data_IF_170379678457
#
_entry.id   IF_170379678457
#
_cell.length_a   1.000
_cell.length_b   1.000
_cell.length_c   1.000
_cell.angle_alpha   90.00
_cell.angle_beta   90.00
_cell.angle_gamma   90.00
#
_symmetry.space_group_name_H-M   'P 1'
#
loop_
_entity.id
_entity.type
_entity.pdbx_description
1 polymer ?
#
# COMPACT_ATOMS: atom_id res chain seq x y z
N UNK A 1 29.63 22.74 -24.05
CA UNK A 1 30.09 23.40 -22.53
C UNK A 1 28.62 23.82 -22.52
N UNK A 2 27.60 24.44 -22.97
CA UNK A 2 25.99 24.67 -22.98
C UNK A 2 25.34 23.45 -21.83
N UNK A 3 25.25 22.02 -22.69
CA UNK A 3 24.67 21.10 -22.23
C UNK A 3 25.02 21.14 -20.76
N UNK A 4 26.58 21.36 -20.17
CA UNK A 4 27.13 20.71 -19.43
C UNK A 4 26.25 21.54 -17.98
N UNK A 5 26.23 22.31 -18.42
CA UNK A 5 25.88 23.95 -17.09
C UNK A 5 24.82 23.16 -16.91
N UNK A 6 23.44 22.76 -17.62
CA UNK A 6 22.29 23.02 -17.79
C UNK A 6 21.44 21.27 -16.97
N UNK A 7 22.62 20.41 -17.58
CA UNK A 7 22.52 18.36 -17.04
C UNK A 7 22.80 19.46 -15.06
N UNK A 8 23.87 20.05 -14.87
CA UNK A 8 24.35 20.65 -13.67
C UNK A 8 23.15 21.28 -13.22
N UNK A 9 22.91 22.18 -13.37
CA UNK A 9 21.48 22.69 -12.79
C UNK A 9 20.37 21.86 -12.56
N UNK A 10 19.71 21.20 -13.52
CA UNK A 10 18.55 20.30 -13.35
C UNK A 10 18.84 19.64 -11.97
N UNK A 11 20.12 18.90 -12.42
CA UNK A 11 20.36 17.93 -11.40
C UNK A 11 20.64 18.07 -9.75
N UNK A 12 21.10 19.61 -9.51
CA UNK A 12 21.03 20.37 -8.34
C UNK A 12 19.72 20.39 -7.98
N UNK A 13 18.86 20.96 -9.03
CA UNK A 13 17.44 21.30 -8.89
C UNK A 13 16.61 19.58 -7.88
N UNK A 14 16.90 18.94 -8.65
CA UNK A 14 16.40 17.56 -8.84
C UNK A 14 16.56 17.12 -7.44
N UNK A 15 17.86 17.26 -7.01
CA UNK A 15 18.12 16.86 -5.69
C UNK A 15 17.92 17.67 -4.52
N UNK A 16 17.89 18.82 -4.77
CA UNK A 16 17.52 19.91 -3.74
C UNK A 16 16.30 19.80 -3.47
N UNK A 17 15.33 19.32 -4.32
CA UNK A 17 14.12 19.19 -4.06
C UNK A 17 13.67 17.58 -3.55
N UNK A 18 13.70 17.08 -3.83
CA UNK A 18 13.85 15.47 -3.27
C UNK A 18 14.35 15.48 -1.87
N UNK A 19 16.04 16.19 -1.41
CA UNK A 19 16.23 16.39 0.02
C UNK A 19 15.03 17.16 0.79
N UNK A 20 14.81 18.48 0.32
CA UNK A 20 13.25 19.09 0.33
C UNK A 20 12.69 18.28 1.32
N UNK A 21 12.01 17.58 0.63
CA UNK A 21 10.76 16.63 0.51
C UNK A 21 11.50 15.64 1.32
N UNK A 22 11.87 14.99 1.92
CA UNK A 22 12.54 14.10 2.73
C UNK A 22 12.97 14.86 3.94
N UNK A 23 13.09 16.00 4.14
CA UNK A 23 13.22 16.96 5.53
C UNK A 23 11.70 17.07 5.96
N UNK A 24 11.28 17.55 5.01
CA UNK A 24 9.79 17.34 5.82
C UNK A 24 9.42 15.85 5.99
N UNK A 25 9.21 15.16 5.35
CA UNK A 25 8.64 13.62 5.97
C UNK A 25 9.27 13.45 7.43
N UNK A 26 10.58 13.42 7.33
CA UNK A 26 11.34 13.33 8.54
C UNK A 26 11.12 14.29 9.64
N UNK A 27 10.81 15.34 9.69
CA UNK A 27 9.82 16.03 10.10
C UNK A 27 8.72 15.60 10.62
N UNK A 28 7.81 15.38 9.80
CA UNK A 28 6.58 14.13 10.29
C UNK A 28 6.70 13.36 11.15
N UNK A 29 7.73 12.44 10.77
CA UNK A 29 8.04 11.38 11.83
C UNK A 29 8.49 12.00 13.20
N UNK A 30 9.46 12.89 13.61
CA UNK A 30 9.69 13.28 14.16
C UNK A 30 8.62 13.59 15.32
N UNK A 31 7.82 14.45 14.82
CA UNK A 31 6.45 14.69 15.61
C UNK A 31 6.09 13.45 16.03
N UNK A 32 6.03 12.51 14.76
CA UNK A 32 5.04 11.46 15.30
C UNK A 32 5.38 10.60 16.55
N UNK A 33 7.15 10.40 17.02
CA UNK A 33 7.88 10.05 17.31
C UNK A 33 7.73 10.76 18.74
N UNK A 34 7.49 12.02 18.75
CA UNK A 34 7.17 12.63 19.99
C UNK A 34 6.03 12.50 20.43
N UNK A 35 4.84 12.31 19.88
CA UNK A 35 3.50 11.86 20.68
C UNK A 35 3.47 10.29 20.79
N UNK A 36 4.50 9.42 20.43
CA UNK A 36 4.52 8.34 20.65
C UNK A 36 5.24 7.93 22.13
N UNK A 37 5.97 9.34 22.40
CA UNK A 37 6.82 9.42 23.93
C UNK A 37 5.83 9.47 24.79
N UNK A 38 4.76 10.38 24.70
CA UNK A 38 3.66 10.07 25.45
C UNK A 38 3.24 9.35 26.76
N UNK A 39 3.65 9.25 27.72
CA UNK A 39 3.19 8.32 28.58
C UNK A 39 1.53 8.34 29.33
N UNK A 40 1.24 9.05 29.06
CA UNK A 40 -0.17 9.94 29.49
C UNK A 40 -1.52 9.28 28.72
N UNK A 41 -1.97 8.32 29.09
CA UNK A 41 -2.73 7.63 28.36
C UNK A 41 -4.08 8.48 28.07
N UNK A 42 -4.30 9.06 26.81
CA UNK A 42 -5.76 10.12 26.74
C UNK A 42 -6.79 9.09 27.65
N UNK A 43 -7.57 10.35 28.09
CA UNK A 43 -8.65 9.62 28.94
C UNK A 43 -9.89 8.90 27.79
N UNK A 44 -9.77 9.58 26.65
CA UNK A 44 -11.13 8.88 25.92
C UNK A 44 -11.00 7.38 26.07
N UNK A 45 -9.56 6.83 25.72
CA UNK A 45 -9.08 5.36 25.47
C UNK A 45 -9.15 4.71 26.99
N UNK A 46 -9.18 5.24 28.13
CA UNK A 46 -8.37 4.77 29.66
C UNK A 46 -9.60 3.66 29.72
N UNK A 47 -10.85 3.49 29.84
CA UNK A 47 -12.00 2.79 29.84
C UNK A 47 -11.40 1.07 29.15
N UNK A 48 -10.67 1.36 27.52
CA UNK A 48 -10.82 -0.04 27.15
C UNK A 48 -8.90 0.00 27.17
N UNK A 49 -8.00 0.16 27.25
CA UNK A 49 -6.52 0.06 27.17
C UNK A 49 -5.90 0.22 28.20
N UNK A 50 -5.16 -0.90 28.91
CA UNK A 50 -4.40 -0.73 30.38
C UNK A 50 -3.42 0.08 30.16
N UNK A 51 -2.47 1.12 31.00
CA UNK A 51 -1.24 1.76 30.74
C UNK A 51 -0.31 0.68 30.15
N UNK A 52 -0.26 -0.46 30.64
CA UNK A 52 1.05 -1.27 30.31
C UNK A 52 0.55 -1.54 28.57
N UNK A 53 -0.07 -1.78 27.92
CA UNK A 53 -0.74 -2.34 27.24
C UNK A 53 -0.25 -0.81 25.72
N UNK A 54 -0.30 0.63 26.25
CA UNK A 54 -0.69 1.76 26.05
C UNK A 54 0.85 1.60 25.68
N UNK A 55 1.84 1.44 26.72
CA UNK A 55 3.15 2.39 26.56
C UNK A 55 4.12 0.81 25.93
N UNK A 56 3.45 -0.36 25.87
CA UNK A 56 3.72 -1.49 24.86
C UNK A 56 3.33 -0.97 22.95
N UNK A 57 2.46 -1.06 22.52
CA UNK A 57 2.18 -0.03 21.40
C UNK A 57 2.66 0.89 20.85
N UNK A 58 3.51 2.06 21.93
CA UNK A 58 4.09 3.30 21.85
C UNK A 58 5.46 2.64 21.98
N UNK A 59 6.06 1.62 22.50
CA UNK A 59 7.14 1.27 22.27
C UNK A 59 7.15 0.80 21.05
N UNK A 60 6.68 -0.39 20.22
CA UNK A 60 6.48 -0.55 19.00
C UNK A 60 6.43 0.37 18.18
N UNK A 61 5.65 1.10 18.17
CA UNK A 61 5.39 2.34 17.23
C UNK A 61 6.97 3.21 17.03
N UNK A 62 7.65 3.09 18.19
CA UNK A 62 8.80 4.26 18.23
C UNK A 62 9.85 3.13 17.37
N UNK A 63 10.00 1.89 18.04
CA UNK A 63 11.02 0.92 17.12
C UNK A 63 10.77 1.02 15.94
N UNK A 64 9.56 0.86 15.78
CA UNK A 64 8.75 0.87 13.93
C UNK A 64 9.35 2.02 13.03
N UNK A 65 9.17 3.51 13.65
CA UNK A 65 9.21 5.08 13.26
C UNK A 65 10.50 5.16 13.06
N UNK A 66 11.20 4.58 13.81
CA UNK A 66 12.88 5.25 13.95
C UNK A 66 13.48 4.26 13.23
N UNK A 67 13.08 2.94 12.95
CA UNK A 67 13.76 1.76 11.59
C UNK A 67 13.02 2.72 10.41
N UNK A 68 11.93 3.14 10.49
CA UNK A 68 11.59 3.92 9.22
C UNK A 68 12.77 4.79 8.52
N UNK A 69 12.67 5.81 9.58
CA UNK A 69 13.66 7.26 9.16
C UNK A 69 14.90 6.52 9.00
N UNK A 70 15.72 5.53 9.26
CA UNK A 70 16.67 5.09 9.24
C UNK A 70 16.87 4.90 7.91
N UNK A 71 15.58 3.89 7.54
CA UNK A 71 15.56 3.40 6.17
C UNK A 71 15.73 4.71 4.95
N UNK A 72 14.90 5.41 5.43
CA UNK A 72 14.30 6.55 4.38
C UNK A 72 15.64 7.52 4.53
N UNK A 73 16.15 7.97 5.45
CA UNK A 73 17.75 8.05 5.64
C UNK A 73 18.71 7.71 4.50
N UNK A 74 18.84 6.45 4.51
CA UNK A 74 19.50 5.28 4.18
C UNK A 74 19.19 5.72 1.99
N UNK A 75 17.95 5.46 2.02
CA UNK A 75 17.69 5.52 0.72
C UNK A 75 17.79 7.00 0.30
N UNK A 76 17.39 8.01 1.21
CA UNK A 76 17.54 9.27 0.38
C UNK A 76 19.07 9.52 -0.16
N UNK A 77 19.63 9.32 0.73
CA UNK A 77 21.57 9.25 0.49
C UNK A 77 21.74 8.17 -1.11
N UNK A 78 21.15 6.99 -0.92
CA UNK A 78 21.39 6.14 -2.21
C UNK A 78 20.74 7.16 -3.14
N UNK A 79 20.01 7.38 -3.38
CA UNK A 79 19.13 8.32 -4.35
C UNK A 79 19.48 9.22 -4.59
N UNK A 80 20.68 10.42 -3.61
CA UNK A 80 21.84 11.00 -4.26
C UNK A 80 22.79 10.62 -4.70
N UNK A 81 23.34 9.68 -4.64
CA UNK A 81 24.11 8.91 -4.82
C UNK A 81 24.22 8.53 -6.21
N UNK A 82 22.86 7.96 -6.64
CA UNK A 82 22.57 7.54 -7.92
C UNK A 82 22.37 8.82 -9.07
N UNK A 83 21.75 10.15 -8.64
CA UNK A 83 21.81 11.32 -9.38
C UNK A 83 23.22 11.88 -9.92
N UNK A 84 23.91 11.77 -8.62
CA UNK A 84 25.12 13.19 -8.73
C UNK A 84 26.35 12.05 -9.89
N UNK A 85 25.97 11.08 -9.45
CA UNK A 85 27.35 10.04 -10.21
C UNK A 85 26.76 9.06 -11.05
N UNK A 86 25.63 9.32 -11.42
CA UNK A 86 24.91 9.08 -12.95
C UNK A 86 24.99 7.11 -12.95
N UNK A 87 25.09 6.91 -11.53
CA UNK A 87 24.85 5.43 -11.54
C UNK A 87 23.94 4.51 -12.55
N UNK A 88 22.78 5.20 -12.64
CA UNK A 88 21.77 4.78 -13.87
C UNK A 88 22.14 4.46 -15.06
N UNK A 89 22.84 5.75 -15.83
CA UNK A 89 23.60 5.71 -17.37
C UNK A 89 25.05 4.51 -17.22
N UNK A 90 25.29 4.53 -15.88
CA UNK A 90 26.68 3.61 -16.15
C UNK A 90 26.00 2.32 -16.29
N UNK A 91 25.58 2.14 -15.13
CA UNK A 91 24.54 0.47 -15.62
C UNK A 91 23.82 0.13 -16.84
N UNK A 92 23.66 0.92 -17.29
CA UNK A 92 22.67 1.16 -18.36
C UNK A 92 23.79 1.00 -19.95
N UNK A 93 25.15 1.24 -19.71
CA UNK A 93 26.08 1.39 -20.50
C UNK A 93 26.70 -0.50 -20.78
N UNK A 94 26.65 -0.32 -19.23
CA UNK A 94 27.11 -1.93 -19.04
C UNK A 94 26.00 -2.69 -19.50
N UNK A 95 24.95 -2.71 -19.39
CA UNK A 95 23.60 -3.69 -19.63
C UNK A 95 22.61 -2.90 -20.39
N UNK A 96 23.16 -3.04 -22.05
CA UNK A 96 22.27 -2.14 -23.12
C UNK A 96 21.01 -2.57 -23.41
N UNK A 97 20.76 -4.12 -22.97
CA UNK A 97 19.82 -5.02 -23.09
C UNK A 97 18.58 -3.98 -21.58
N UNK A 98 17.44 -3.37 -22.43
CA UNK A 98 16.61 -2.81 -21.36
C UNK A 98 15.82 -3.92 -20.26
N UNK A 99 15.33 -4.92 -21.04
CA UNK A 99 14.74 -5.87 -20.07
C UNK A 99 16.05 -6.40 -18.72
N UNK A 100 17.22 -6.50 -19.07
CA UNK A 100 18.14 -6.79 -18.34
C UNK A 100 18.60 -5.47 -17.57
N UNK A 101 18.65 -5.30 -18.05
CA UNK A 101 18.57 -3.41 -17.25
C UNK A 101 17.80 -3.88 -15.89
N UNK A 102 16.44 -3.63 -16.20
CA UNK A 102 15.73 -3.71 -15.07
C UNK A 102 15.23 -4.98 -14.47
N UNK A 103 15.81 -6.15 -14.71
CA UNK A 103 16.29 -7.26 -13.84
C UNK A 103 17.21 -7.27 -12.74
N UNK A 104 18.32 -6.69 -13.19
CA UNK A 104 19.88 -6.06 -12.40
C UNK A 104 19.24 -5.09 -11.57
N UNK A 105 18.84 -3.94 -11.85
CA UNK A 105 17.91 -2.64 -10.88
C UNK A 105 17.46 -3.28 -10.03
N UNK A 106 16.43 -4.36 -10.41
CA UNK A 106 15.01 -4.99 -9.39
C UNK A 106 15.84 -5.83 -8.48
N UNK A 107 16.74 -6.74 -8.84
CA UNK A 107 17.78 -7.53 -7.87
C UNK A 107 18.81 -6.49 -6.72
N UNK A 108 19.08 -5.54 -7.68
CA UNK A 108 20.15 -4.48 -6.52
C UNK A 108 19.13 -4.03 -5.54
N UNK A 109 18.21 -3.80 -6.23
CA UNK A 109 17.44 -2.95 -5.31
C UNK A 109 16.78 -3.75 -3.94
N UNK A 110 16.71 -5.00 -4.35
CA UNK A 110 16.13 -5.82 -3.30
C UNK A 110 16.92 -6.06 -2.34
N UNK A 111 18.54 -6.39 -3.04
CA UNK A 111 19.75 -6.35 -2.00
C UNK A 111 19.75 -5.39 -1.07
N UNK A 112 19.65 -4.02 -1.58
CA UNK A 112 19.84 -3.05 -0.55
C UNK A 112 18.70 -2.90 0.53
N UNK A 113 17.42 -3.71 0.21
CA UNK A 113 16.10 -3.15 1.32
C UNK A 113 16.24 -4.33 2.32
N UNK A 114 16.99 -5.55 1.91
CA UNK A 114 17.15 -7.19 2.31
C UNK A 114 17.68 -6.81 3.71
N UNK A 115 18.50 -6.00 4.26
CA UNK A 115 18.95 -5.68 5.32
C UNK A 115 18.20 -4.57 6.31
N UNK A 116 17.29 -4.00 5.96
CA UNK A 116 16.26 -3.54 6.83
C UNK A 116 15.11 -4.19 7.10
N UNK A 117 14.50 -5.31 5.85
CA UNK A 117 13.21 -6.21 6.01
C UNK A 117 13.93 -7.35 7.20
N UNK A 118 15.23 -7.52 7.01
CA UNK A 118 15.61 -8.68 7.67
C UNK A 118 15.46 -8.11 9.34
N UNK A 119 15.95 -6.58 9.61
CA UNK A 119 15.47 -6.17 10.91
C UNK A 119 14.15 -5.59 11.24
N UNK A 120 13.37 -5.37 10.32
CA UNK A 120 11.86 -5.34 10.90
C UNK A 120 11.43 -6.58 11.44
N UNK A 121 11.73 -7.65 10.57
CA UNK A 121 10.97 -8.86 10.68
C UNK A 121 11.90 -9.82 11.99
N UNK A 122 12.98 -9.62 12.21
CA UNK A 122 13.63 -10.44 13.13
C UNK A 122 14.27 -9.85 14.29
N UNK A 123 14.72 -8.46 14.02
CA UNK A 123 14.86 -7.63 15.62
C UNK A 123 13.72 -6.63 16.17
N UNK A 124 12.80 -6.39 15.26
CA UNK A 124 11.86 -5.24 15.71
C UNK A 124 10.60 -6.38 16.27
N UNK A 125 11.05 -7.94 16.54
CA UNK A 125 10.16 -9.18 16.80
C UNK A 125 10.03 -9.13 18.11
N UNK A 126 11.18 -8.03 19.26
CA UNK A 126 11.04 -8.44 20.34
C UNK A 126 9.63 -7.89 21.58
N UNK A 127 8.57 -7.48 20.41
CA UNK A 127 7.24 -7.06 20.74
C UNK A 127 6.45 -8.43 20.48
N UNK A 128 7.05 -9.75 20.13
CA UNK A 128 6.21 -10.87 20.50
C UNK A 128 5.54 -11.03 18.99
N UNK A 129 5.01 -10.04 18.45
CA UNK A 129 4.26 -10.31 17.30
C UNK A 129 4.91 -10.65 16.04
N UNK A 130 5.65 -10.90 15.33
CA UNK A 130 5.94 -11.77 14.33
C UNK A 130 6.49 -13.34 14.54
N UNK A 131 5.56 -14.05 13.66
CA UNK A 131 6.15 -15.70 14.04
C UNK A 131 6.23 -16.10 12.84
N UNK A 132 7.09 -15.19 11.93
CA UNK A 132 8.09 -15.93 10.39
C UNK A 132 8.98 -16.66 10.62
N UNK A 133 9.16 -17.46 10.49
CA UNK A 133 10.74 -18.35 10.61
C UNK A 133 12.01 -17.69 9.14
N UNK A 134 13.08 -18.01 9.92
CA UNK A 134 13.77 -18.23 8.39
C UNK A 134 13.68 -18.18 7.29
N UNK A 135 13.28 -19.66 7.42
CA UNK A 135 12.40 -20.29 6.38
C UNK A 135 11.67 -20.08 5.14
N UNK A 136 10.88 -20.13 5.98
CA UNK A 136 9.71 -19.02 5.47
C UNK A 136 9.80 -17.25 4.83
N UNK A 137 10.49 -17.02 5.91
CA UNK A 137 11.28 -15.46 4.80
C UNK A 137 11.67 -15.57 3.46
N UNK A 138 12.99 -16.63 3.59
CA UNK A 138 13.35 -16.33 2.48
C UNK A 138 12.79 -17.19 1.25
N UNK A 139 12.14 -18.24 1.85
CA UNK A 139 11.03 -18.73 0.85
C UNK A 139 10.17 -17.91 0.05
N UNK A 140 9.40 -17.04 0.73
CA UNK A 140 8.65 -15.88 0.37
C UNK A 140 9.27 -14.68 -0.27
N UNK A 141 10.53 -14.24 0.14
CA UNK A 141 11.47 -13.29 -0.74
C UNK A 141 11.70 -13.86 -2.19
N UNK A 142 12.12 -15.80 -2.09
CA UNK A 142 12.26 -16.14 -3.54
C UNK A 142 11.04 -16.60 -4.27
N UNK A 143 9.77 -17.04 -3.74
CA UNK A 143 8.56 -16.68 -4.76
C UNK A 143 7.93 -14.97 -4.78
N UNK A 144 8.27 -14.52 -4.37
CA UNK A 144 8.07 -13.15 -4.83
C UNK A 144 8.98 -12.36 -5.75
N UNK A 145 9.98 -12.77 -5.93
CA UNK A 145 11.19 -12.69 -6.60
C UNK A 145 10.70 -12.98 -8.30
N UNK A 146 10.60 -14.70 -7.92
CA UNK A 146 9.85 -15.49 -8.99
C UNK A 146 8.50 -14.70 -9.67
N UNK A 147 7.44 -14.76 -9.35
CA UNK A 147 6.77 -14.15 -9.64
C UNK A 147 6.44 -12.57 -10.15
N UNK A 148 7.44 -11.53 -9.15
CA UNK A 148 8.11 -10.31 -10.13
C UNK A 148 8.39 -10.30 -11.54
N UNK A 149 9.79 -11.87 -11.69
CA UNK A 149 10.21 -12.03 -12.83
C UNK A 149 9.02 -12.39 -13.87
N UNK A 150 8.09 -13.13 -13.46
CA UNK A 150 7.53 -14.67 -14.52
C UNK A 150 6.57 -13.20 -15.13
N UNK A 151 5.56 -12.06 -14.21
CA UNK A 151 4.94 -11.12 -14.32
C UNK A 151 5.58 -10.02 -15.17
N UNK A 152 6.35 -9.45 -14.62
CA UNK A 152 7.16 -8.00 -15.00
C UNK A 152 7.89 -8.27 -15.95
N UNK A 153 8.51 -8.87 -16.43
CA UNK A 153 9.45 -9.04 -17.20
C UNK A 153 8.56 -9.41 -18.88
N UNK A 154 7.33 -10.52 -18.50
CA UNK A 154 6.36 -10.24 -19.64
C UNK A 154 5.80 -8.74 -20.23
N UNK A 155 5.38 -7.73 -19.31
CA UNK A 155 4.68 -6.58 -19.07
C UNK A 155 5.75 -5.83 -19.67
N UNK A 156 7.17 -5.74 -19.05
CA UNK A 156 7.75 -4.73 -19.52
C UNK A 156 8.41 -5.03 -20.92
N UNK A 157 8.84 -5.61 -21.59
CA UNK A 157 8.19 -6.50 -22.84
C UNK A 157 7.04 -6.10 -23.83
N UNK A 158 6.29 -6.31 -23.57
CA UNK A 158 4.87 -6.34 -23.93
C UNK A 158 4.71 -4.16 -23.85
N UNK A 159 4.92 -3.56 -22.72
CA UNK A 159 5.30 -2.17 -22.79
C UNK A 159 6.66 -0.95 -23.92
N UNK A 160 7.64 -2.07 -23.64
CA UNK A 160 8.29 -1.52 -24.66
C UNK A 160 8.23 -1.21 -26.26
N UNK A 161 7.50 -2.55 -26.93
CA UNK A 161 6.89 -2.56 -27.70
C UNK A 161 6.34 -1.80 -28.47
N UNK A 162 5.19 -2.00 -27.37
CA UNK A 162 3.79 -0.67 -27.99
C UNK A 162 4.75 0.31 -27.73
N UNK A 163 5.60 0.88 -26.92
CA UNK A 163 5.99 2.30 -27.28
C UNK A 163 6.68 2.44 -28.46
N UNK A 164 7.70 1.10 -29.19
CA UNK A 164 8.43 1.21 -30.11
C UNK A 164 7.38 1.16 -31.08
N UNK A 165 6.18 0.79 -31.50
CA UNK A 165 5.50 0.77 -32.51
C UNK A 165 4.11 1.93 -32.71
N UNK A 166 4.07 2.05 -31.86
CA UNK A 166 2.68 3.63 -31.36
C UNK A 166 3.44 4.93 -31.94
N UNK A 167 4.80 5.39 -31.59
CA UNK A 167 5.52 6.34 -31.77
C UNK A 167 5.05 7.80 -30.58
N UNK A 168 4.29 8.59 -31.32
CA UNK A 168 3.82 9.97 -30.29
C UNK A 168 2.39 9.11 -29.77
N UNK A 169 1.67 8.64 -30.21
CA UNK A 169 0.28 7.92 -29.73
C UNK A 169 0.50 6.79 -28.11
N UNK A 170 2.18 6.81 -28.20
CA UNK A 170 2.14 5.79 -27.28
C UNK A 170 1.78 6.28 -25.23
N UNK A 171 1.36 7.13 -25.09
CA UNK A 171 0.64 7.16 -23.88
C UNK A 171 -0.98 6.37 -23.48
N UNK A 172 -1.76 6.52 -24.90
CA UNK A 172 -2.87 6.13 -24.85
C UNK A 172 -2.45 4.72 -24.62
N UNK A 173 -1.47 4.25 -25.33
CA UNK A 173 -1.87 2.55 -25.68
C UNK A 173 -1.46 2.15 -24.84
N UNK A 174 -0.28 2.47 -24.06
CA UNK A 174 1.00 2.34 -22.76
C UNK A 174 -0.22 2.36 -21.80
N UNK A 175 -1.19 2.79 -21.77
CA UNK A 175 -2.23 3.05 -20.60
C UNK A 175 -3.01 1.88 -20.59
N UNK A 176 -3.62 1.85 -22.04
CA UNK A 176 -4.59 0.91 -22.11
C UNK A 176 -3.88 -0.64 -21.89
N UNK A 177 -3.07 -0.88 -22.12
CA UNK A 177 -2.09 -2.22 -21.82
C UNK A 177 -1.95 -2.50 -20.22
N UNK A 178 -1.98 -1.29 -19.51
CA UNK A 178 -1.18 -1.34 -18.33
C UNK A 178 -2.51 -1.18 -17.39
N UNK A 179 -3.78 -0.86 -17.92
CA UNK A 179 -4.96 -1.14 -17.69
C UNK A 179 -5.95 -2.17 -17.37
N UNK A 180 -5.29 -3.55 -18.47
CA UNK A 180 -5.81 -4.19 -19.03
C UNK A 180 -5.07 -5.31 -18.05
N UNK A 181 -3.29 -4.94 -17.78
CA UNK A 181 -3.00 -5.77 -16.96
C UNK A 181 -3.17 -5.94 -15.02
N UNK A 182 -3.54 -4.30 -15.30
CA UNK A 182 -4.22 -4.08 -13.72
C UNK A 182 -5.58 -4.82 -13.35
N UNK A 183 -6.61 -4.71 -14.60
CA UNK A 183 -7.74 -5.57 -14.33
C UNK A 183 -7.44 -6.90 -14.22
N UNK A 184 -6.27 -7.64 -14.93
CA UNK A 184 -6.30 -8.83 -15.01
C UNK A 184 -5.60 -9.54 -13.16
N UNK A 185 -4.69 -8.36 -13.04
CA UNK A 185 -4.22 -8.62 -11.32
C UNK A 185 -5.29 -8.36 -10.17
N UNK A 186 -6.01 -7.84 -10.63
CA UNK A 186 -7.60 -7.68 -9.59
C UNK A 186 -8.54 -9.05 -10.00
N UNK A 187 -8.28 -9.75 -10.65
CA UNK A 187 -8.55 -11.11 -11.17
C UNK A 187 -7.98 -12.29 -10.54
N UNK A 188 -6.49 -12.24 -10.76
CA UNK A 188 -5.57 -13.20 -10.69
C UNK A 188 -5.04 -13.74 -9.36
N UNK A 189 -5.09 -12.19 -8.84
CA UNK A 189 -3.95 -12.14 -7.56
C UNK A 189 -5.20 -13.02 -6.42
N UNK A 190 -6.44 -12.61 -6.34
CA UNK A 190 -6.81 -13.08 -5.33
C UNK A 190 -7.07 -14.81 -5.03
N UNK A 191 -7.33 -15.07 -6.69
CA UNK A 191 -7.32 -16.41 -7.03
C UNK A 191 -6.32 -17.70 -7.12
N UNK A 192 -4.57 -16.96 -7.68
CA UNK A 192 -3.74 -17.63 -8.06
C UNK A 192 -2.86 -17.26 -7.19
N UNK A 193 -2.09 -16.03 -7.11
CA UNK A 193 -1.03 -15.42 -6.16
C UNK A 193 -2.03 -15.55 -4.85
N UNK A 194 -2.08 -15.04 -3.83
CA UNK A 194 -2.26 -15.18 -2.78
C UNK A 194 -2.34 -16.45 -2.25
N UNK A 195 -2.94 -17.62 -2.89
CA UNK A 195 -2.63 -19.00 -2.07
C UNK A 195 -1.50 -19.54 -2.13
N UNK A 196 -0.44 -19.18 -3.25
CA UNK A 196 1.18 -19.49 -2.87
C UNK A 196 1.63 -18.89 -1.72
N UNK A 197 1.43 -17.89 -0.52
CA UNK A 197 2.04 -17.15 0.33
C UNK A 197 0.80 -18.14 1.64
N UNK A 198 -0.19 -18.37 1.32
CA UNK A 198 -1.32 -18.56 2.58
C UNK A 198 -2.18 -19.52 2.21
N UNK A 199 -1.99 -20.40 3.53
CA UNK A 199 -3.29 -21.34 3.33
C UNK A 199 -4.33 -20.82 3.03
N UNK A 200 -5.49 -21.33 2.97
CA UNK A 200 -6.87 -21.30 2.83
C UNK A 200 -7.92 -22.64 2.97
N UNK A 201 -8.02 -22.41 4.18
CA UNK A 201 -8.99 -23.22 4.84
C UNK A 201 -10.67 -22.82 4.90
N UNK A 202 -11.60 -24.35 4.76
CA UNK A 202 -12.98 -23.77 4.39
C UNK A 202 -13.36 -23.16 5.68
N UNK A 203 -14.34 -22.15 6.02
CA UNK A 203 -14.95 -21.73 7.61
C UNK A 203 -15.51 -23.00 7.93
N UNK A 204 -15.45 -24.07 9.40
CA UNK A 204 -16.33 -24.97 9.67
C UNK A 204 -17.73 -24.30 10.29
N UNK A 205 -18.46 -25.34 9.87
CA UNK A 205 -19.88 -25.11 10.21
C UNK A 205 -20.10 -24.84 11.75
N UNK A 206 -21.01 -23.48 11.88
CA UNK A 206 -21.20 -23.25 13.31
C UNK A 206 -21.93 -22.02 13.04
N UNK A 207 -22.22 -21.16 14.15
CA UNK A 207 -23.14 -20.41 14.51
C UNK A 207 -22.69 -19.12 13.65
N UNK A 208 -20.76 -19.27 13.75
CA UNK A 208 -20.65 -17.94 12.87
C UNK A 208 -21.07 -17.91 11.19
N UNK A 209 -20.40 -19.17 10.49
CA UNK A 209 -21.25 -19.66 9.53
C UNK A 209 -22.40 -19.11 8.77
N UNK A 210 -23.37 -19.59 10.11
CA UNK A 210 -24.85 -19.16 9.31
C UNK A 210 -24.98 -17.90 9.57
N UNK A 211 -24.35 -17.18 10.37
CA UNK A 211 -24.34 -15.51 10.55
C UNK A 211 -24.00 -14.79 9.64
N UNK A 212 -22.61 -15.42 8.70
CA UNK A 212 -22.50 -14.35 7.82
C UNK A 212 -23.03 -14.80 6.68
N UNK A 213 -23.44 -16.12 6.32
CA UNK A 213 -24.26 -16.50 5.30
C UNK A 213 -25.74 -15.73 5.25
N UNK A 214 -26.08 -15.50 6.27
CA UNK A 214 -27.69 -14.83 6.85
C UNK A 214 -26.99 -13.47 6.33
N UNK A 215 -25.87 -12.52 6.82
CA UNK A 215 -25.83 -11.10 5.98
C UNK A 215 -25.58 -11.31 4.86
N UNK A 216 -24.76 -12.08 4.01
CA UNK A 216 -24.68 -12.15 2.69
C UNK A 216 -25.75 -12.07 1.93
N UNK A 217 -26.18 -13.14 2.11
CA UNK A 217 -28.30 -12.93 1.38
C UNK A 217 -28.64 -11.69 2.06
N UNK A 218 -28.67 -11.07 3.27
CA UNK A 218 -29.48 -9.37 3.54
C UNK A 218 -29.08 -8.56 2.48
N UNK A 219 -27.58 -8.68 2.35
CA UNK A 219 -26.72 -7.99 1.41
C UNK A 219 -26.93 -8.01 -0.07
N UNK A 220 -27.73 -8.97 -0.35
CA UNK A 220 -27.60 -9.57 -1.88
C UNK A 220 -25.96 -9.93 -2.31
N UNK A 221 -25.38 -10.58 -1.58
CA UNK A 221 -24.04 -10.38 -1.99
C UNK A 221 -23.93 -12.21 -2.62
N UNK A 222 -23.02 -11.89 -3.58
CA UNK A 222 -23.17 -13.61 -4.20
C UNK A 222 -22.26 -14.22 -3.69
N UNK A 223 -22.30 -15.55 -2.75
CA UNK A 223 -21.55 -16.49 -2.10
C UNK A 223 -21.28 -17.49 -2.89
N UNK A 224 -20.19 -18.12 -3.43
CA UNK A 224 -19.48 -19.11 -3.48
C UNK A 224 -19.70 -20.46 -2.16
N UNK A 225 -20.63 -21.35 -2.83
CA UNK A 225 -21.18 -22.32 -2.04
C UNK A 225 -20.08 -23.37 -3.04
N UNK A 226 -20.06 -24.44 -2.22
CA UNK A 226 -18.70 -25.77 -2.14
C UNK A 226 -19.58 -27.02 -3.38
N UNK A 227 -21.17 -26.54 -3.07
CA UNK A 227 -21.90 -27.89 -3.45
C UNK A 227 -22.99 -27.63 -4.32
N UNK A 228 -23.38 -26.71 -5.08
CA UNK A 228 -23.90 -26.21 -6.50
C UNK A 228 -23.30 -25.98 -7.62
N UNK A 229 -23.33 -27.18 -8.18
CA UNK A 229 -22.60 -27.51 -9.87
C UNK A 229 -23.60 -26.79 -10.60
N UNK A 230 -24.66 -25.41 -10.44
CA UNK A 230 -25.40 -24.95 -11.63
C UNK A 230 -24.80 -23.64 -11.57
N UNK A 231 -24.59 -23.29 -13.24
CA UNK A 231 -23.83 -21.91 -13.22
C UNK A 231 -25.49 -20.84 -13.20
N UNK A 232 -24.39 -19.71 -12.13
CA UNK A 232 -24.88 -18.38 -12.97
C UNK A 232 -24.32 -17.55 -12.06
N UNK A 233 -23.44 -16.61 -12.47
CA UNK A 233 -22.90 -15.53 -11.72
C UNK A 233 -22.42 -15.01 -10.88
N UNK A 234 -20.56 -14.56 -10.70
CA UNK A 234 -20.07 -14.30 -9.83
C UNK A 234 -19.91 -14.71 -8.59
N UNK A 235 -18.96 -15.83 -8.63
CA UNK A 235 -18.79 -16.40 -6.85
C UNK A 235 -17.69 -15.46 -6.53
N UNK A 236 -17.93 -14.37 -5.40
CA UNK A 236 -17.24 -13.80 -4.35
C UNK A 236 -16.68 -14.78 -3.29
N UNK A 237 -15.55 -14.37 -2.95
CA UNK A 237 -14.81 -15.65 -2.05
C UNK A 237 -15.08 -14.33 -0.63
N UNK A 238 -15.19 -14.41 0.90
CA UNK A 238 -14.44 -13.93 1.86
C UNK A 238 -13.41 -14.42 2.65
N UNK A 239 -12.63 -13.79 2.10
CA UNK A 239 -11.23 -14.21 3.18
C UNK A 239 -11.47 -13.62 4.45
N UNK A 240 -11.18 -14.33 5.60
CA UNK A 240 -11.33 -13.79 6.85
C UNK A 240 -9.44 -14.17 7.63
N UNK A 241 -9.39 -13.67 8.45
CA UNK A 241 -7.87 -13.82 9.12
C UNK A 241 -8.43 -14.91 10.40
N UNK A 242 -7.50 -15.99 10.61
CA UNK A 242 -8.09 -16.58 11.87
C UNK A 242 -7.61 -16.19 12.88
N UNK A 243 -6.53 -14.80 13.15
CA UNK A 243 -6.80 -14.43 14.30
C UNK A 243 -7.62 -13.46 14.88
N UNK A 244 -8.33 -13.11 13.46
CA UNK A 244 -9.61 -12.08 13.54
C UNK A 244 -10.79 -12.83 14.34
N UNK A 245 -11.48 -14.34 13.98
CA UNK A 245 -12.41 -15.04 14.88
C UNK A 245 -11.66 -15.55 16.19
N UNK A 246 -10.24 -16.07 16.36
CA UNK A 246 -10.36 -15.64 17.64
C UNK A 246 -10.52 -14.94 18.38
N UNK A 247 -9.91 -13.32 17.89
CA UNK A 247 -9.72 -12.14 19.14
C UNK A 247 -10.98 -11.50 19.04
N UNK A 248 -12.03 -12.05 18.13
CA UNK A 248 -13.23 -10.68 17.87
C UNK A 248 -15.21 -11.75 18.29
N UNK A 249 -15.87 -11.64 19.56
CA UNK A 249 -17.19 -11.89 19.54
C UNK A 249 -18.11 -11.86 18.10
N UNK A 250 -18.85 -13.06 18.10
CA UNK A 250 -19.76 -13.27 16.86
C UNK A 250 -20.20 -11.88 16.48
N UNK A 251 -20.94 -10.86 17.42
CA UNK A 251 -21.66 -9.88 16.77
C UNK A 251 -20.64 -8.34 16.81
N UNK A 252 -19.28 -8.76 17.05
CA UNK A 252 -18.03 -8.00 17.09
C UNK A 252 -18.08 -7.60 15.21
N UNK A 253 -17.49 -9.37 14.97
CA UNK A 253 -16.73 -9.54 13.56
C UNK A 253 -18.10 -9.77 13.10
N UNK A 254 -19.68 -9.31 12.77
CA UNK A 254 -20.10 -9.41 12.09
C UNK A 254 -20.47 -7.88 11.65
N UNK A 255 -19.91 -6.95 12.56
CA UNK A 255 -20.14 -5.35 12.10
C UNK A 255 -19.00 -5.06 11.52
N UNK A 256 -17.60 -5.48 11.54
CA UNK A 256 -16.75 -5.39 10.92
C UNK A 256 -16.97 -6.13 9.64
N UNK A 257 -17.40 -7.50 9.46
CA UNK A 257 -17.97 -7.86 8.25
C UNK A 257 -18.73 -6.99 7.03
N UNK A 258 -20.10 -6.34 8.18
CA UNK A 258 -20.75 -5.55 7.52
C UNK A 258 -20.36 -4.01 6.72
N UNK A 259 -19.30 -3.89 7.62
CA UNK A 259 -18.55 -2.58 7.10
C UNK A 259 -17.43 -2.68 6.22
N UNK A 260 -17.07 -3.90 5.71
CA UNK A 260 -16.38 -4.51 4.66
C UNK A 260 -17.43 -4.52 3.67
N UNK A 261 -18.29 -5.08 3.41
CA UNK A 261 -19.45 -5.44 2.28
C UNK A 261 -20.07 -4.40 2.39
N UNK A 262 -20.18 -3.02 3.15
CA UNK A 262 -20.40 -2.11 2.85
C UNK A 262 -19.67 -1.12 1.85
N UNK A 263 -18.36 -1.64 1.90
CA UNK A 263 -17.58 -0.72 0.70
C UNK A 263 -17.58 -1.13 -0.60
N UNK A 264 -18.16 -2.44 -0.55
CA UNK A 264 -18.28 -3.63 -2.25
C UNK A 264 -19.82 -2.92 -2.37
N UNK A 265 -20.72 -3.26 -1.69
CA UNK A 265 -22.27 -2.43 -2.19
C UNK A 265 -21.76 -0.83 -2.50
N UNK A 266 -21.07 -0.16 -1.93
CA UNK A 266 -20.90 1.14 -2.68
C UNK A 266 -19.86 1.09 -3.59
N UNK A 267 -19.43 0.44 -4.29
CA UNK A 267 -18.11 -0.12 -5.65
C UNK A 267 -17.26 1.18 -5.34
N UNK A 268 -16.72 0.92 -4.03
CA UNK A 268 -15.57 2.30 -3.51
C UNK A 268 -14.31 1.13 -4.26
N UNK A 269 -14.01 0.37 -4.46
CA UNK A 269 -13.12 -0.20 -5.42
C UNK A 269 -12.79 0.29 -6.97
N UNK A 270 -13.91 -0.14 -7.30
CA UNK A 270 -14.03 0.60 -8.67
C UNK A 270 -13.93 1.94 -8.69
N UNK A 271 -14.45 3.19 -7.84
CA UNK A 271 -14.16 4.44 -7.65
C UNK A 271 -12.51 4.88 -7.63
N UNK A 272 -12.14 3.65 -6.35
CA UNK A 272 -10.32 4.16 -6.42
C UNK A 272 -9.86 3.41 -7.82
N UNK A 273 -10.37 2.54 -8.89
CA UNK A 273 -9.41 2.20 -9.89
C UNK A 273 -9.86 3.16 -10.90
N UNK A 274 -10.33 3.27 -11.06
CA UNK A 274 -11.10 5.21 -12.21
C UNK A 274 -10.18 6.08 -11.54
N UNK A 275 -9.93 6.40 -10.08
CA UNK A 275 -9.27 7.44 -9.80
C UNK A 275 -7.66 7.06 -10.21
N UNK A 276 -7.42 6.08 -10.11
CA UNK A 276 -6.08 5.67 -10.15
C UNK A 276 -5.61 5.31 -12.22
N UNK A 277 -6.44 5.25 -12.69
CA UNK A 277 -6.60 4.90 -14.00
C UNK A 277 -6.18 6.10 -14.42
N UNK A 278 -6.94 7.11 -14.10
CA UNK A 278 -7.18 8.66 -14.52
C UNK A 278 -5.73 9.65 -13.96
N UNK A 279 -5.05 8.76 -13.25
CA UNK A 279 -3.87 9.70 -12.48
C UNK A 279 -3.36 8.38 -13.43
N UNK A 280 -3.22 7.45 -13.50
CA UNK A 280 -1.71 7.05 -14.72
C UNK A 280 -2.08 7.18 -15.84
N UNK A 281 -3.10 7.37 -16.59
CA UNK A 281 -2.83 8.20 -17.75
C UNK A 281 -2.42 9.87 -18.11
N UNK A 282 -2.95 10.48 -16.56
CA UNK A 282 -2.21 12.03 -16.98
C UNK A 282 -0.74 11.56 -16.33
N UNK A 283 -0.07 10.85 -16.16
CA UNK A 283 1.04 10.46 -15.64
C UNK A 283 2.11 10.20 -17.41
N UNK A 284 1.05 8.98 -18.13
CA UNK A 284 1.56 9.25 -19.35
C UNK A 284 1.61 9.88 -20.25
N UNK A 285 0.01 10.93 -20.16
CA UNK A 285 -0.35 12.11 -21.04
C UNK A 285 0.83 13.71 -21.04
N UNK A 286 1.17 13.69 -19.50
CA UNK A 286 2.55 14.50 -19.11
C UNK A 286 3.48 14.43 -20.16
N UNK A 287 3.97 12.35 -19.12
CA UNK A 287 5.40 12.62 -19.93
C UNK A 287 5.21 12.01 -21.37
N UNK A 288 4.16 12.29 -22.41
CA UNK A 288 4.71 11.95 -23.52
C UNK A 288 4.22 13.74 -24.21
N UNK A 289 4.77 14.52 -23.26
CA UNK A 289 5.05 16.00 -23.77
C UNK A 289 6.58 16.31 -23.70
N UNK A 290 6.84 15.84 -22.72
CA UNK A 290 7.98 15.74 -22.14
C UNK A 290 9.93 14.70 -22.84
N UNK A 291 9.06 13.74 -23.47
CA UNK A 291 9.60 12.69 -23.92
C UNK A 291 10.47 12.69 -25.26
N UNK A 292 9.89 14.36 -26.02
CA UNK A 292 10.37 14.75 -27.61
C UNK A 292 11.71 15.50 -27.11
N UNK A 293 11.71 15.90 -25.65
CA UNK A 293 12.68 17.14 -25.53
C UNK A 293 14.12 16.17 -24.93
N UNK A 294 15.08 16.17 -26.38
CA UNK A 294 16.13 15.28 -25.87
C UNK A 294 17.02 16.09 -24.69
N UNK A 295 16.73 17.57 -24.15
CA UNK A 295 17.59 18.22 -23.13
C UNK A 295 17.14 17.18 -21.78
N UNK A 296 16.13 16.60 -21.53
CA UNK A 296 15.88 16.45 -20.61
C UNK A 296 16.99 14.89 -20.81
N UNK A 297 16.97 13.55 -21.53
CA UNK A 297 17.97 12.59 -21.27
C UNK A 297 19.22 13.02 -21.22
N UNK A 298 19.44 13.76 -22.03
CA UNK A 298 21.03 14.68 -22.38
C UNK A 298 21.48 15.16 -20.78
N UNK A 299 20.21 15.77 -19.99
CA UNK A 299 21.18 16.26 -18.28
C UNK A 299 20.84 15.04 -17.57
N UNK A 300 20.94 13.52 -18.03
CA UNK A 300 20.56 12.54 -17.15
C UNK A 300 22.15 11.90 -17.36
N UNK A 301 23.07 11.86 -18.44
CA UNK A 301 23.95 11.62 -19.11
C UNK A 301 23.94 10.93 -19.64
N UNK A 302 22.41 11.04 -20.61
CA UNK A 302 22.55 9.70 -21.71
C UNK A 302 22.77 10.48 -23.09
N UNK A 303 23.23 9.50 -24.13
CA UNK A 303 23.37 9.78 -25.00
C UNK A 303 22.25 9.43 -26.05
N UNK A 304 21.59 7.93 -25.94
CA UNK A 304 20.28 7.57 -26.54
C UNK A 304 19.33 8.11 -25.32
N UNK A 305 18.23 7.43 -25.92
CA UNK A 305 17.21 8.28 -25.01
C UNK A 305 16.11 6.73 -24.93
N UNK A 306 16.65 6.14 -24.43
CA UNK A 306 15.72 4.59 -23.50
C UNK A 306 14.44 5.31 -22.71
N UNK A 307 13.43 4.87 -23.69
CA UNK A 307 12.47 5.38 -22.88
C UNK A 307 11.72 5.28 -21.56
N UNK A 308 12.63 3.82 -21.27
CA UNK A 308 12.47 3.60 -19.73
C UNK A 308 12.98 4.61 -18.44
N UNK A 309 14.29 5.21 -18.92
CA UNK A 309 15.15 5.88 -17.89
C UNK A 309 14.45 6.95 -18.22
N UNK A 310 13.70 7.32 -19.09
CA UNK A 310 12.52 9.22 -19.23
C UNK A 310 11.88 8.73 -18.32
N UNK A 311 10.90 7.80 -18.19
CA UNK A 311 10.42 7.54 -17.24
C UNK A 311 10.19 6.93 -15.91
N UNK A 312 11.44 6.72 -15.55
CA UNK A 312 11.92 6.51 -14.45
C UNK A 312 12.07 8.17 -13.71
N UNK A 313 12.96 8.64 -14.17
CA UNK A 313 13.08 10.03 -13.94
C UNK A 313 11.83 10.95 -13.78
N UNK A 314 10.75 10.53 -14.82
CA UNK A 314 9.45 11.28 -14.94
C UNK A 314 8.63 11.10 -13.41
N UNK A 315 9.25 9.59 -13.26
CA UNK A 315 8.15 9.19 -12.11
C UNK A 315 8.37 9.79 -10.41
N UNK A 316 10.26 9.59 -10.74
CA UNK A 316 10.74 10.51 -9.41
C UNK A 316 10.09 12.04 -9.22
N UNK A 317 9.93 12.50 -10.52
CA UNK A 317 9.34 14.07 -10.52
C UNK A 317 7.75 14.22 -10.10
N UNK A 318 7.15 13.22 -10.48
CA UNK A 318 5.38 13.09 -9.89
C UNK A 318 5.36 12.62 -8.49
N UNK A 319 5.38 13.73 -7.79
CA UNK A 319 4.63 13.89 -6.31
C UNK A 319 3.25 14.40 -6.37
N UNK A 320 2.31 13.67 -5.93
CA UNK A 320 0.91 14.07 -5.39
C UNK A 320 0.23 12.79 -5.36
N UNK A 321 0.47 12.00 -4.57
CA UNK A 321 -0.62 10.52 -4.23
C UNK A 321 -0.76 10.15 -3.32
N UNK A 322 -1.62 10.53 -2.37
CA UNK A 322 -2.53 9.96 -1.61
C UNK A 322 -3.51 10.60 -1.24
N UNK A 323 -4.62 11.22 -2.21
CA UNK A 323 -6.03 12.07 -1.98
C UNK A 323 -7.45 11.63 -1.28
N UNK A 324 -7.29 10.27 -1.70
CA UNK A 324 -7.99 9.51 -1.87
C UNK A 324 -8.75 8.50 -1.17
N UNK A 325 -8.02 7.98 0.37
CA UNK A 325 -8.46 6.55 0.86
C UNK A 325 -9.43 7.71 2.30
N UNK A 326 -10.11 8.80 2.30
CA UNK A 326 -11.22 8.82 3.12
C UNK A 326 -12.16 8.98 3.30
N UNK A 327 -12.55 10.15 2.00
CA UNK A 327 -14.29 10.41 1.94
C UNK A 327 -15.30 9.25 2.09
N UNK A 328 -15.06 8.14 2.68
CA UNK A 328 -15.54 7.06 2.14
C UNK A 328 -16.23 5.87 3.84
N UNK A 329 -17.22 6.99 4.28
CA UNK A 329 -17.51 6.61 5.33
C UNK A 329 -17.98 7.58 6.57
N UNK A 330 -19.11 7.31 6.92
CA UNK A 330 -19.80 7.21 7.97
C UNK A 330 -21.39 6.89 7.16
N UNK A 331 -22.26 5.68 6.91
CA UNK A 331 -23.40 5.46 7.10
C UNK A 331 -23.82 4.53 7.98
N UNK A 332 -24.53 5.15 9.08
CA UNK A 332 -24.38 4.08 10.63
C UNK A 332 -25.42 2.91 10.16
N UNK A 333 -24.82 1.74 10.34
CA UNK A 333 -25.49 0.78 9.87
C UNK A 333 -25.82 -0.60 11.61
N UNK A 334 -26.37 0.91 12.34
CA UNK A 334 -26.87 0.48 13.64
C UNK A 334 -25.83 -0.27 14.76
N UNK A 335 -24.67 -0.43 14.03
CA UNK A 335 -23.45 -1.71 14.88
C UNK A 335 -22.74 -0.67 15.03
N UNK A 336 -22.68 0.28 15.75
CA UNK A 336 -21.87 1.74 15.72
C UNK A 336 -20.90 0.93 17.31
N UNK A 337 -21.10 0.96 18.04
CA UNK A 337 -20.74 0.55 19.30
C UNK A 337 -19.91 -0.41 19.49
N UNK A 338 -20.39 -1.91 18.50
CA UNK A 338 -19.88 -3.10 18.61
C UNK A 338 -18.58 -2.68 17.36
N UNK A 339 -18.44 -1.93 15.93
CA UNK A 339 -17.34 -1.54 15.22
C UNK A 339 -16.48 -0.95 15.99
N UNK A 340 -17.11 -0.11 16.80
CA UNK A 340 -15.94 0.61 17.69
C UNK A 340 -15.08 -0.40 19.07
N UNK A 341 -16.02 -1.16 19.13
CA UNK A 341 -14.98 -2.23 20.03
C UNK A 341 -13.98 -3.06 19.62
N UNK A 342 -14.72 -3.58 18.48
CA UNK A 342 -13.78 -4.36 17.57
C UNK A 342 -12.40 -3.78 17.25
N UNK A 343 -12.53 -2.16 16.82
CA UNK A 343 -11.66 -1.86 16.24
C UNK A 343 -10.71 -1.46 16.95
N UNK A 344 -10.82 -0.97 18.02
CA UNK A 344 -9.81 -0.79 19.44
C UNK A 344 -9.40 -2.36 19.52
N UNK A 345 -9.99 -3.00 20.06
CA UNK A 345 -9.35 -4.63 20.04
C UNK A 345 -8.36 -5.09 18.96
N UNK A 346 -8.55 -4.89 17.85
CA UNK A 346 -7.64 -4.95 16.79
C UNK A 346 -6.70 -4.16 16.78
N UNK A 347 -6.75 -3.11 16.90
CA UNK A 347 -5.82 -2.11 17.47
C UNK A 347 -4.70 -2.31 18.58
N UNK A 348 -5.20 -2.90 19.93
CA UNK A 348 -4.85 -3.08 20.77
C UNK A 348 -3.69 -4.42 20.55
N UNK A 349 -4.24 -5.36 19.45
CA UNK A 349 -3.35 -6.88 19.16
C UNK A 349 -2.58 -6.57 18.09
N UNK A 350 -3.34 -5.19 17.24
CA UNK A 350 -1.83 -5.11 16.40
C UNK A 350 -1.18 -4.05 16.98
N UNK A 351 -1.10 -3.35 18.62
CA UNK A 351 0.23 -2.62 18.90
C UNK A 351 0.29 -1.56 18.00
N UNK A 352 -1.14 -1.20 17.32
CA UNK A 352 -0.97 0.47 16.62
C UNK A 352 -1.02 1.23 17.02
N UNK A 353 -0.11 2.41 16.39
CA UNK A 353 -0.60 3.95 17.50
C UNK A 353 -1.69 4.39 17.60
N UNK A 354 -1.90 4.78 19.05
CA UNK A 354 -2.88 5.39 19.29
C UNK A 354 -3.30 6.70 19.62
N UNK A 355 -2.49 7.49 19.06
CA UNK A 355 -2.52 8.78 19.10
C UNK A 355 -1.74 9.22 17.56
N UNK A 356 -2.23 8.91 17.16
CA UNK A 356 -1.40 9.46 15.54
C UNK A 356 -0.87 10.72 15.13
N UNK A 357 0.20 11.44 14.95
CA UNK A 357 -0.01 12.93 14.69
C UNK A 357 -1.02 13.43 14.16
N UNK A 358 -2.18 14.67 14.36
CA UNK A 358 -3.19 15.16 13.21
C UNK A 358 -2.86 15.20 11.80
N UNK A 359 -1.64 15.95 11.42
CA UNK A 359 -1.33 15.86 9.98
C UNK A 359 -0.73 14.42 9.63
N UNK A 360 -0.34 13.50 10.13
CA UNK A 360 -0.74 12.51 9.56
C UNK A 360 -1.81 11.23 9.55
N UNK A 361 -2.47 11.84 10.52
CA UNK A 361 -4.14 11.76 10.05
C UNK A 361 -5.01 12.38 8.99
N UNK A 362 -3.87 13.32 8.10
CA UNK A 362 -4.33 13.56 6.93
C UNK A 362 -5.04 12.33 5.73
N UNK A 363 -5.66 12.19 5.05
CA UNK A 363 -5.93 11.68 4.16
C UNK A 363 -4.22 11.57 3.26
N UNK A 364 -3.26 12.63 2.94
CA UNK A 364 -2.51 12.38 2.61
C UNK A 364 -1.80 11.39 2.60
N UNK A 365 -1.44 11.25 4.25
CA UNK A 365 -0.58 10.32 5.41
C UNK A 365 -1.12 9.03 6.33
N UNK A 366 -2.43 8.58 5.72
CA UNK A 366 -3.43 8.02 6.54
C UNK A 366 -2.27 6.51 6.38
N UNK A 367 -2.04 6.02 7.65
CA UNK A 367 -2.24 4.06 8.37
C UNK A 367 -3.34 4.40 9.28
N UNK A 368 -3.94 3.61 9.97
CA UNK A 368 -4.73 2.33 9.98
C UNK A 368 -5.14 3.09 11.71
N UNK A 369 -4.60 4.20 12.21
CA UNK A 369 -4.56 4.49 13.30
C UNK A 369 -5.40 5.43 13.46
N UNK A 370 -5.97 6.29 12.20
CA UNK A 370 -6.78 6.87 12.54
C UNK A 370 -8.55 6.74 12.32
N UNK A 371 -8.82 5.59 12.06
CA UNK A 371 -10.16 4.82 12.28
C UNK A 371 -10.39 4.97 13.33
N UNK A 372 -9.94 4.91 15.05
CA UNK A 372 -10.29 4.60 15.95
C UNK A 372 -10.39 5.86 16.83
N UNK A 373 -9.77 7.17 16.18
CA UNK A 373 -10.12 8.38 17.03
C UNK A 373 -11.58 9.07 16.91
N UNK A 374 -11.71 8.73 15.35
CA UNK A 374 -13.27 9.49 15.27
C UNK A 374 -14.37 8.72 15.74
N UNK A 375 -13.92 7.42 15.71
CA UNK A 375 -15.11 6.72 16.35
C UNK A 375 -14.88 6.85 18.04
N UNK A 376 -13.98 6.98 18.62
CA UNK A 376 -14.09 7.57 20.27
C UNK A 376 -14.94 8.98 20.32
N UNK A 377 -14.98 9.87 19.75
CA UNK A 377 -15.26 11.51 19.56
C UNK A 377 -16.55 11.73 18.89
N UNK A 378 -17.69 11.14 18.47
CA UNK A 378 -19.07 11.07 17.98
C UNK A 378 -20.04 10.50 19.36
N UNK A 379 -20.39 11.39 19.58
CA UNK A 379 -21.77 11.23 20.35
C UNK A 379 -22.92 11.02 20.23
N UNK A 380 -23.12 9.40 21.08
CA UNK A 380 -24.47 8.75 20.97
C UNK A 380 -25.33 9.20 20.47
N UNK A 381 -25.84 9.51 19.50
CA UNK A 381 -27.76 10.00 19.49
C UNK A 381 -28.48 8.96 19.03
N UNK A 382 -29.31 8.35 20.34
CA UNK A 382 -30.02 7.81 20.85
C UNK A 382 -30.67 7.00 19.25
N UNK A 383 -30.75 5.28 19.52
CA UNK A 383 -32.08 4.81 18.92
C UNK A 383 -32.83 4.20 19.84
N UNK A 384 -33.81 5.02 20.61
CA UNK A 384 -35.27 4.84 20.66
C UNK A 384 -35.91 5.19 19.41
N UNK A 385 -37.12 4.72 19.45
CA UNK A 385 -38.29 4.19 18.52
C UNK A 385 -38.19 3.81 17.07
N UNK A 386 -38.21 2.54 16.96
CA UNK A 386 -38.53 2.30 15.75
C UNK A 386 -38.72 0.05 16.04
N UNK A 387 -38.83 -0.26 16.88
CA UNK A 387 -39.21 -1.67 17.27
C UNK A 387 -40.65 -1.57 17.73
N UNK A 388 -42.17 -1.15 17.24
CA UNK A 388 -43.21 -1.56 17.41
C UNK A 388 -43.54 -1.06 16.26
N UNK A 389 -43.95 -1.65 15.09
CA UNK A 389 -44.81 -2.12 14.23
C UNK A 389 -44.10 -3.20 13.56
#
# INVERSE_FOLDING_TARGET
MYFSKERKVIKKSLNQFLCQLFVWEAKLNVRLCNCLHEVKRPQAIASFITRQIYLEANSYGLDKSSLGLIKDFVNQLQTTFIIVYDLIPMLWYAITHSVLFFVAAMLISTLLSLPFELYATFVVKKHSFNKQTWGLFFSDLAKSLVLSMVFGVPILAAFLWVIGKTGSQFYLYSWALLAVVQFLGILIYPTFIQPLFNKFDPLPAGELRKAIESLALWLEFPLKNKRSGHSNAYSKRIVIYNTLIEQCFTKEFMAVLGHELGHRKKSHVMRMLAMAQLQTFLIFFTFSCFISEQAMCLSFGMHTTPIIIGLIYFYLLQFGNNLVSRISSLKKLGYGKQLSSCIIKLQIENKSAINPYPLLGLPLFASAAGQASECIGQPTCGFKDKLKR
#
